data_IF_717261308150
#
_entry.id   IF_717261308150
#
_cell.length_a   1.000
_cell.length_b   1.000
_cell.length_c   1.000
_cell.angle_alpha   90.00
_cell.angle_beta   90.00
_cell.angle_gamma   90.00
#
_symmetry.space_group_name_H-M   'P 1'
#
loop_
_entity.id
_entity.type
_entity.pdbx_description
1 polymer ?
#
# COMPACT_ATOMS: atom_id res chain seq x y z
N UNK A 1 29.13 -13.93 -5.08
CA UNK A 1 29.20 -12.74 -6.36
C UNK A 1 28.29 -11.89 -5.58
N UNK A 2 29.04 -10.41 -5.72
CA UNK A 2 28.48 -9.32 -5.25
C UNK A 2 27.42 -8.47 -6.42
N UNK A 3 26.26 -9.10 -5.72
CA UNK A 3 25.36 -8.32 -6.68
C UNK A 3 24.81 -7.25 -6.06
N UNK A 4 24.50 -5.81 -6.80
CA UNK A 4 24.38 -4.88 -6.67
C UNK A 4 22.71 -5.21 -5.40
N UNK A 5 22.82 -4.47 -4.74
CA UNK A 5 21.64 -4.53 -3.66
C UNK A 5 20.31 -4.19 -4.48
N UNK A 6 19.34 -4.71 -4.19
CA UNK A 6 17.90 -4.55 -4.58
C UNK A 6 17.38 -2.85 -4.61
N UNK A 7 16.95 -2.19 -5.33
CA UNK A 7 16.45 -1.09 -5.23
C UNK A 7 15.03 -0.81 -6.18
N UNK A 8 14.52 -0.81 -5.34
CA UNK A 8 12.66 -0.91 -5.35
C UNK A 8 12.21 0.53 -6.44
N UNK A 9 12.67 1.36 -5.85
CA UNK A 9 12.21 2.77 -6.24
C UNK A 9 12.86 3.17 -7.91
N UNK A 10 14.16 2.46 -8.10
CA UNK A 10 14.96 2.87 -8.79
C UNK A 10 14.41 2.12 -10.10
N UNK A 11 13.56 0.23 -9.53
CA UNK A 11 12.90 -0.29 -10.71
C UNK A 11 11.88 -0.28 -11.47
N UNK A 12 11.03 0.44 -10.35
CA UNK A 12 9.46 1.09 -10.69
C UNK A 12 10.19 2.78 -11.48
N UNK A 13 10.51 3.24 -10.64
CA UNK A 13 10.76 4.47 -11.81
C UNK A 13 11.18 4.17 -13.14
N UNK A 14 11.80 3.31 -12.91
CA UNK A 14 12.36 2.64 -14.37
C UNK A 14 11.37 2.09 -16.07
N UNK A 15 10.31 1.33 -14.80
CA UNK A 15 8.93 1.17 -15.75
C UNK A 15 8.12 2.79 -15.56
N UNK A 16 7.99 3.26 -14.66
CA UNK A 16 7.23 4.50 -14.53
C UNK A 16 8.05 5.32 -15.82
N UNK A 17 8.87 5.56 -16.02
CA UNK A 17 9.69 6.67 -17.33
C UNK A 17 9.58 5.82 -18.31
N UNK A 18 9.66 4.22 -18.76
CA UNK A 18 8.99 3.48 -20.12
C UNK A 18 7.80 3.44 -20.49
N UNK A 19 6.78 3.34 -19.51
CA UNK A 19 5.27 3.37 -19.75
C UNK A 19 5.07 4.87 -20.18
N UNK A 20 5.60 6.07 -19.76
CA UNK A 20 5.07 7.39 -19.73
C UNK A 20 6.01 7.88 -21.23
N UNK A 21 6.94 7.26 -21.76
CA UNK A 21 7.46 6.93 -23.30
C UNK A 21 6.17 6.34 -24.49
N UNK A 22 6.03 5.26 -24.02
CA UNK A 22 5.41 4.43 -24.59
C UNK A 22 3.90 4.60 -24.91
N UNK A 23 3.10 4.76 -23.98
CA UNK A 23 2.38 5.42 -23.45
C UNK A 23 1.46 6.71 -23.52
N UNK A 24 2.33 7.90 -23.27
CA UNK A 24 2.41 9.10 -23.26
C UNK A 24 2.36 9.40 -21.90
N UNK A 25 2.16 10.83 -21.10
CA UNK A 25 2.10 11.17 -19.67
C UNK A 25 0.86 11.24 -19.48
N UNK A 26 -0.06 11.09 -20.42
CA UNK A 26 -1.45 10.68 -19.71
C UNK A 26 -1.94 9.47 -20.04
N UNK A 27 -1.52 8.23 -19.61
CA UNK A 27 -1.99 7.26 -19.78
C UNK A 27 -2.64 6.52 -18.55
N UNK A 28 -2.95 7.08 -17.45
CA UNK A 28 -3.64 7.07 -16.23
C UNK A 28 -5.48 7.87 -16.83
N UNK A 29 -4.98 8.50 -17.94
CA UNK A 29 -6.51 8.89 -18.47
C UNK A 29 -6.99 7.69 -19.36
N UNK A 30 -6.38 6.69 -19.57
CA UNK A 30 -6.93 5.74 -20.32
C UNK A 30 -7.38 3.94 -19.99
N UNK A 31 -6.59 4.43 -18.36
CA UNK A 31 -6.69 3.20 -17.39
C UNK A 31 -5.78 3.18 -16.52
N UNK A 32 -6.00 2.32 -15.36
CA UNK A 32 -4.80 2.04 -14.76
C UNK A 32 -3.56 0.95 -15.37
N UNK A 33 -2.62 1.12 -15.13
CA UNK A 33 -1.44 0.40 -15.31
C UNK A 33 -1.91 -1.11 -15.35
N UNK A 34 -1.50 -1.83 -16.66
CA UNK A 34 -2.08 -3.27 -17.00
C UNK A 34 -0.82 -4.13 -16.55
N UNK A 35 -0.78 -4.37 -15.09
CA UNK A 35 0.31 -4.71 -14.61
C UNK A 35 0.63 -6.27 -14.52
N UNK A 36 -0.44 -7.28 -15.53
CA UNK A 36 -0.44 -8.39 -15.66
C UNK A 36 0.50 -8.53 -17.14
N UNK A 37 -0.13 -7.78 -17.80
CA UNK A 37 0.22 -7.82 -19.07
C UNK A 37 1.86 -6.87 -19.56
N UNK A 38 2.40 -6.17 -18.39
CA UNK A 38 3.56 -5.51 -17.93
C UNK A 38 3.98 -6.44 -17.66
N UNK A 39 3.84 -7.07 -16.81
CA UNK A 39 5.00 -8.52 -16.08
C UNK A 39 5.80 -9.46 -17.18
N UNK A 40 4.26 -9.99 -18.12
CA UNK A 40 4.42 -11.18 -18.91
C UNK A 40 5.86 -10.46 -20.10
N UNK A 41 5.13 -9.26 -20.49
CA UNK A 41 5.59 -8.80 -21.98
C UNK A 41 7.26 -8.10 -21.70
N UNK A 42 7.17 -7.43 -20.14
CA UNK A 42 8.53 -6.57 -20.09
C UNK A 42 9.78 -8.02 -19.55
N UNK A 43 9.22 -8.89 -18.74
CA UNK A 43 10.14 -10.25 -18.36
C UNK A 43 10.23 -11.19 -19.66
N UNK A 44 9.40 -11.37 -20.60
CA UNK A 44 9.99 -12.00 -22.29
C UNK A 44 11.00 -10.88 -22.89
N UNK A 45 10.91 -9.60 -22.91
CA UNK A 45 11.73 -8.99 -23.70
C UNK A 45 12.90 -8.67 -22.71
N UNK A 46 13.23 -8.65 -21.24
CA UNK A 46 14.49 -8.23 -20.67
C UNK A 46 14.90 -9.23 -20.05
N UNK A 47 14.49 -10.10 -20.10
CA UNK A 47 14.93 -11.85 -19.36
C UNK A 47 14.44 -12.75 -20.13
N UNK A 48 14.62 -12.89 -21.31
CA UNK A 48 14.04 -14.56 -22.54
C UNK A 48 14.45 -15.57 -22.35
N UNK A 49 15.62 -15.85 -21.27
CA UNK A 49 15.54 -16.78 -20.85
C UNK A 49 15.07 -17.29 -19.41
N UNK A 50 13.84 -16.60 -18.98
CA UNK A 50 13.46 -16.86 -17.59
C UNK A 50 12.20 -16.15 -17.63
N UNK A 51 11.30 -16.11 -18.36
CA UNK A 51 10.10 -15.18 -18.20
C UNK A 51 9.09 -15.53 -17.75
N UNK A 52 8.21 -14.59 -17.28
CA UNK A 52 7.07 -14.65 -16.69
C UNK A 52 6.00 -15.05 -17.95
N UNK A 53 5.25 -16.33 -17.88
CA UNK A 53 4.77 -16.44 -18.70
C UNK A 53 3.35 -16.16 -18.90
N UNK A 54 2.72 -16.35 -17.73
CA UNK A 54 1.33 -16.10 -17.26
C UNK A 54 0.88 -16.01 -15.18
N UNK A 55 0.29 -15.01 -15.74
CA UNK A 55 -0.81 -15.01 -14.48
C UNK A 55 -2.52 -15.36 -14.04
N UNK A 56 -2.09 -16.02 -13.09
CA UNK A 56 -3.46 -17.01 -12.80
C UNK A 56 -3.67 -17.14 -11.26
N UNK A 57 -5.02 -16.96 -11.32
CA UNK A 57 -5.97 -17.14 -9.73
C UNK A 57 -5.93 -18.90 -9.25
N UNK A 58 -5.66 -18.84 -8.47
CA UNK A 58 -5.19 -20.18 -7.64
C UNK A 58 -6.00 -19.75 -6.41
N UNK A 59 -6.38 -21.22 -5.50
CA UNK A 59 -6.80 -20.95 -4.12
C UNK A 59 -5.80 -21.87 -3.49
N UNK A 60 -5.07 -20.73 -2.67
CA UNK A 60 -3.88 -20.67 -2.11
C UNK A 60 -4.30 -20.37 -0.51
N UNK A 61 -4.18 -21.49 0.32
CA UNK A 61 -4.45 -21.31 1.63
C UNK A 61 -3.30 -20.82 2.34
N UNK A 62 -3.63 -19.59 2.81
CA UNK A 62 -2.79 -19.25 4.13
C UNK A 62 -1.60 -17.90 2.98
N UNK A 63 -1.78 -17.92 2.04
CA UNK A 63 -1.38 -16.81 1.05
C UNK A 63 -2.10 -15.97 0.48
N UNK A 64 -1.50 -14.40 -0.40
CA UNK A 64 -2.45 -13.87 -1.02
C UNK A 64 -1.34 -13.94 -2.26
N UNK A 65 -0.59 -14.31 -2.40
CA UNK A 65 0.49 -14.51 -3.85
C UNK A 65 1.42 -15.46 -3.79
N UNK A 66 1.73 -15.61 -4.94
CA UNK A 66 3.76 -16.01 -5.13
C UNK A 66 3.56 -15.84 -6.57
N UNK A 67 5.02 -16.13 -6.46
CA UNK A 67 6.25 -15.81 -7.62
C UNK A 67 6.66 -17.18 -7.61
N UNK A 68 5.91 -18.30 -8.43
CA UNK A 68 6.51 -19.56 -8.30
C UNK A 68 7.71 -20.10 -10.25
N UNK A 69 8.12 -20.76 -9.79
CA UNK A 69 8.68 -21.13 -11.29
C UNK A 69 8.57 -23.00 -11.58
N UNK A 70 8.65 -22.86 -12.94
CA UNK A 70 7.85 -24.38 -13.19
C UNK A 70 9.78 -24.80 -13.35
N UNK A 71 9.54 -26.09 -13.37
CA UNK A 71 10.69 -27.25 -13.60
C UNK A 71 11.25 -27.49 -14.98
N UNK A 72 10.35 -27.02 -15.85
CA UNK A 72 10.74 -26.48 -17.49
C UNK A 72 12.41 -26.06 -17.45
N UNK A 73 12.73 -26.58 -18.42
CA UNK A 73 14.31 -26.08 -18.82
C UNK A 73 13.67 -25.57 -20.85
N UNK A 74 13.66 -23.86 -20.61
CA UNK A 74 14.68 -23.15 -20.20
C UNK A 74 12.86 -22.84 -18.52
N UNK A 75 13.80 -22.50 -17.38
CA UNK A 75 12.61 -21.86 -16.30
C UNK A 75 11.92 -20.68 -16.90
N UNK A 76 10.46 -21.22 -16.61
CA UNK A 76 9.74 -20.16 -16.66
C UNK A 76 8.89 -20.03 -15.06
N UNK A 77 9.15 -18.49 -15.04
CA UNK A 77 8.40 -17.89 -14.11
C UNK A 77 6.66 -18.06 -13.91
N UNK A 78 5.91 -17.96 -13.42
CA UNK A 78 4.60 -17.54 -12.79
C UNK A 78 4.24 -16.83 -11.69
N UNK A 79 2.96 -16.17 -11.44
CA UNK A 79 2.74 -15.38 -10.98
C UNK A 79 0.77 -16.31 -10.40
N UNK A 80 0.95 -16.10 -9.47
CA UNK A 80 -0.43 -16.69 -8.80
C UNK A 80 -0.97 -15.50 -7.79
N UNK A 81 -2.19 -15.08 -8.03
CA UNK A 81 -2.99 -14.70 -6.90
C UNK A 81 -4.21 -15.65 -6.29
N UNK A 82 -4.24 -15.19 -5.21
CA UNK A 82 -5.33 -16.30 -4.46
C UNK A 82 -6.87 -15.69 -4.86
N UNK A 83 -7.35 -16.59 -5.14
CA UNK A 83 -9.07 -16.40 -5.74
C UNK A 83 -9.65 -15.62 -4.77
N UNK A 84 -11.08 -14.59 -5.07
CA UNK A 84 -11.93 -13.88 -4.20
C UNK A 84 -11.32 -12.94 -4.23
N UNK A 85 -10.09 -12.11 -4.56
CA UNK A 85 -9.74 -10.87 -4.07
C UNK A 85 -10.28 -9.60 -5.19
N UNK A 86 -10.23 -8.52 -4.54
CA UNK A 86 -10.98 -7.54 -5.39
C UNK A 86 -9.70 -7.38 -6.83
N UNK A 87 -10.31 -6.55 -7.46
CA UNK A 87 -9.57 -6.12 -8.78
C UNK A 87 -8.58 -5.40 -8.17
N UNK A 88 -8.50 -4.30 -7.37
CA UNK A 88 -7.07 -3.24 -7.05
C UNK A 88 -6.47 -4.48 -6.09
N UNK A 89 -6.81 -5.26 -5.34
CA UNK A 89 -5.77 -5.92 -4.46
C UNK A 89 -5.23 -6.97 -5.27
N UNK A 90 -6.46 -7.61 -6.29
CA UNK A 90 -5.17 -8.51 -7.27
C UNK A 90 -4.53 -7.82 -7.94
N UNK A 91 -4.88 -6.65 -8.84
CA UNK A 91 -3.34 -5.55 -8.92
C UNK A 91 -2.25 -5.44 -7.96
N UNK A 92 -2.76 -5.20 -7.19
CA UNK A 92 -1.33 -5.01 -6.35
C UNK A 92 -0.59 -6.38 -5.70
N UNK A 93 -0.89 -7.14 -5.59
CA UNK A 93 -0.39 -8.54 -5.55
C UNK A 93 -0.19 -8.99 -6.95
N UNK A 94 -0.20 -8.69 -8.22
CA UNK A 94 0.66 -8.65 -9.48
C UNK A 94 1.96 -7.95 -9.02
N UNK A 95 1.40 -6.56 -8.87
CA UNK A 95 2.59 -5.86 -9.05
C UNK A 95 3.94 -6.05 -7.99
N UNK A 96 2.96 -6.84 -6.68
CA UNK A 96 4.08 -7.20 -5.46
C UNK A 96 4.94 -8.32 -5.96
N UNK A 97 4.11 -9.40 -6.70
CA UNK A 97 5.17 -10.61 -7.45
C UNK A 97 5.82 -10.32 -8.16
N UNK A 98 5.75 -9.07 -9.06
CA UNK A 98 6.97 -8.72 -10.25
C UNK A 98 7.57 -8.26 -9.79
N UNK A 99 7.49 -7.37 -8.39
CA UNK A 99 8.70 -6.65 -7.66
C UNK A 99 9.80 -7.87 -7.18
N UNK A 100 9.14 -8.57 -7.15
CA UNK A 100 9.72 -10.22 -6.25
C UNK A 100 10.55 -10.63 -7.66
N UNK A 101 9.73 -10.36 -8.89
CA UNK A 101 10.48 -10.91 -10.13
C UNK A 101 11.89 -10.20 -10.21
N UNK A 102 11.46 -8.99 -10.19
CA UNK A 102 12.65 -7.99 -10.42
C UNK A 102 14.17 -8.14 -9.40
N UNK A 103 13.83 -7.82 -8.50
CA UNK A 103 14.41 -7.82 -7.55
C UNK A 103 15.16 -9.42 -6.92
N UNK A 104 14.05 -10.21 -6.69
CA UNK A 104 14.47 -11.40 -5.95
C UNK A 104 14.76 -12.40 -6.33
N UNK A 105 14.01 -12.69 -7.88
CA UNK A 105 14.63 -14.40 -8.49
C UNK A 105 15.81 -14.52 -8.76
N UNK A 106 16.94 -13.40 -9.12
CA UNK A 106 18.52 -13.72 -9.06
C UNK A 106 18.37 -14.96 -7.77
N UNK A 107 18.07 -14.67 -6.67
CA UNK A 107 17.92 -16.06 -5.48
C UNK A 107 18.10 -17.07 -5.52
N UNK A 108 16.92 -17.25 -5.94
CA UNK A 108 16.16 -18.13 -6.85
C UNK A 108 17.21 -19.01 -7.26
N UNK A 109 17.50 -18.33 -8.46
CA UNK A 109 18.59 -18.87 -10.00
C UNK A 109 19.71 -19.05 -9.41
N UNK A 110 20.34 -18.64 -8.32
CA UNK A 110 21.71 -18.76 -8.12
C UNK A 110 21.86 -20.05 -6.73
N UNK A 111 20.88 -20.72 -6.66
CA UNK A 111 20.85 -21.68 -5.56
C UNK A 111 20.50 -21.61 -4.44
N UNK A 112 19.95 -20.73 -4.26
CA UNK A 112 19.39 -19.66 -2.64
C UNK A 112 18.20 -20.47 -2.48
N UNK A 113 17.71 -20.15 -0.98
CA UNK A 113 16.62 -20.59 -0.06
C UNK A 113 15.36 -20.62 0.16
N UNK A 114 15.03 -20.24 -1.12
CA UNK A 114 13.36 -20.78 -1.91
C UNK A 114 13.16 -21.90 -3.03
N UNK A 115 12.77 -23.04 -2.23
CA UNK A 115 12.21 -24.03 -3.26
C UNK A 115 10.94 -24.08 -3.40
N UNK A 116 10.37 -23.82 -4.91
CA UNK A 116 9.21 -23.73 -5.95
C UNK A 116 8.74 -22.65 -6.01
N UNK A 117 9.35 -21.77 -4.89
CA UNK A 117 9.14 -20.21 -5.47
C UNK A 117 8.97 -18.73 -4.41
N UNK A 118 8.34 -18.14 -4.47
CA UNK A 118 8.51 -17.00 -3.01
C UNK A 118 6.85 -16.89 -2.80
N UNK A 119 6.40 -17.68 -1.56
CA UNK A 119 4.83 -17.06 -1.41
C UNK A 119 4.27 -16.59 -0.48
N UNK A 120 3.79 -15.53 -0.74
CA UNK A 120 3.29 -14.24 0.13
C UNK A 120 2.14 -14.55 0.66
N UNK A 121 2.78 -14.07 2.43
CA UNK A 121 1.38 -14.86 3.32
C UNK A 121 1.15 -13.59 4.14
N UNK A 122 0.00 -13.70 4.22
CA UNK A 122 -0.20 -12.47 5.10
C UNK A 122 0.09 -12.32 6.50
N UNK A 123 0.77 -13.21 7.25
CA UNK A 123 1.45 -13.14 8.29
C UNK A 123 2.62 -13.55 8.72
N UNK A 124 3.39 -14.30 7.28
CA UNK A 124 4.27 -15.30 7.51
C UNK A 124 5.67 -14.75 7.29
N UNK A 125 5.86 -14.42 9.10
CA UNK A 125 7.92 -14.45 9.41
C UNK A 125 8.61 -15.68 8.85
N UNK A 126 8.39 -15.91 7.23
CA UNK A 126 9.31 -17.27 7.05
C UNK A 126 11.02 -16.87 7.37
N UNK A 127 11.47 -18.04 7.98
CA UNK A 127 12.56 -17.59 8.91
C UNK A 127 13.33 -18.27 7.65
N UNK A 128 14.12 -16.97 7.01
CA UNK A 128 15.39 -16.56 6.33
C UNK A 128 14.87 -15.47 5.97
N UNK A 129 15.45 -14.65 5.70
CA UNK A 129 15.50 -13.27 5.60
C UNK A 129 14.52 -12.58 4.55
N UNK A 130 13.09 -12.85 6.19
CA UNK A 130 13.38 -11.69 6.65
C UNK A 130 12.21 -10.44 6.02
N UNK A 131 11.60 -9.44 6.78
CA UNK A 131 10.26 -8.64 6.39
C UNK A 131 11.04 -7.50 5.45
N UNK A 132 12.50 -7.51 4.87
CA UNK A 132 13.14 -7.17 4.21
C UNK A 132 12.73 -7.07 2.51
N UNK A 133 12.32 -7.93 2.02
CA UNK A 133 11.92 -8.51 0.55
C UNK A 133 10.96 -8.23 0.13
N UNK A 134 9.43 -8.56 1.18
CA UNK A 134 8.16 -7.98 1.25
C UNK A 134 7.92 -6.64 1.05
N UNK A 135 8.97 -5.62 2.01
CA UNK A 135 8.93 -4.24 1.92
C UNK A 135 9.69 -3.97 0.69
N UNK A 136 10.55 -4.31 0.07
CA UNK A 136 11.03 -4.04 -1.36
C UNK A 136 9.77 -4.42 -2.37
N UNK A 137 9.02 -5.71 -2.47
CA UNK A 137 8.37 -6.02 -3.24
C UNK A 137 6.70 -4.58 -2.97
N UNK A 138 6.71 -4.52 -1.93
CA UNK A 138 5.52 -3.42 -1.24
C UNK A 138 5.86 -2.38 -2.15
N UNK A 139 6.90 -1.88 -1.61
CA UNK A 139 7.59 -0.63 -2.37
C UNK A 139 7.59 -0.40 -3.57
N UNK A 140 8.09 -1.38 -4.21
CA UNK A 140 8.03 -1.60 -5.74
C UNK A 140 6.45 -1.48 -6.76
N UNK A 141 5.61 -1.98 -5.84
CA UNK A 141 4.20 -2.34 -6.14
C UNK A 141 3.48 -1.21 -5.88
N UNK A 142 3.76 -0.62 -4.91
CA UNK A 142 3.23 1.12 -4.43
C UNK A 142 3.58 2.14 -5.20
N UNK A 143 4.86 2.22 -5.51
CA UNK A 143 5.59 3.13 -6.78
C UNK A 143 5.40 2.77 -8.06
N UNK A 144 5.28 1.92 -8.63
CA UNK A 144 4.73 0.97 -9.85
C UNK A 144 3.46 1.53 -10.10
N UNK A 145 1.94 1.17 -9.05
CA UNK A 145 0.53 1.24 -9.58
C UNK A 145 0.09 2.63 -9.46
N UNK A 146 1.36 3.43 -7.87
CA UNK A 146 0.78 4.80 -7.76
C UNK A 146 2.17 5.95 -7.82
N UNK A 147 2.81 6.41 -8.93
CA UNK A 147 4.09 6.96 -9.28
C UNK A 147 3.39 8.21 -8.76
N UNK A 148 4.44 8.86 -7.38
CA UNK A 148 4.39 10.21 -6.76
C UNK A 148 4.23 10.98 -7.33
N UNK A 149 4.82 11.32 -8.64
CA UNK A 149 4.78 12.48 -9.76
C UNK A 149 3.85 12.55 -10.43
N UNK A 150 3.09 11.66 -10.59
CA UNK A 150 1.37 11.61 -10.62
C UNK A 150 0.38 12.03 -9.55
N UNK A 151 0.21 11.69 -8.57
CA UNK A 151 -0.13 11.27 -7.41
C UNK A 151 -0.19 13.00 -6.81
N UNK A 152 1.22 13.57 -6.58
CA UNK A 152 1.36 15.06 -6.30
C UNK A 152 1.05 15.93 -7.01
N UNK A 153 0.72 15.62 -8.45
CA UNK A 153 0.19 16.43 -9.51
C UNK A 153 -1.79 16.32 -9.42
N UNK A 154 -2.47 15.66 -8.97
CA UNK A 154 -3.72 15.18 -9.06
C UNK A 154 -4.07 15.92 -7.41
N UNK A 155 -3.60 15.73 -6.38
CA UNK A 155 -3.42 15.34 -4.71
C UNK A 155 -2.26 16.46 -4.51
N UNK A 156 -2.28 17.87 -5.03
CA UNK A 156 -0.96 18.58 -3.59
C UNK A 156 -0.49 18.45 -2.75
N UNK A 157 0.30 18.19 -1.70
CA UNK A 157 0.88 17.84 -0.56
C UNK A 157 0.18 18.62 0.61
N UNK A 158 -0.33 19.57 0.09
CA UNK A 158 -1.01 20.70 1.59
C UNK A 158 -3.02 20.47 1.24
N UNK A 159 -3.57 19.56 0.03
CA UNK A 159 -4.72 19.68 0.24
C UNK A 159 -5.20 18.26 1.41
N UNK A 160 -6.15 18.70 1.60
CA UNK A 160 -7.28 17.81 2.53
C UNK A 160 -7.85 17.15 1.70
N UNK A 161 -7.73 16.30 1.14
CA UNK A 161 -8.57 14.98 0.74
C UNK A 161 -10.21 14.59 1.01
N UNK A 162 -11.04 14.57 0.48
CA UNK A 162 -12.55 13.81 0.89
C UNK A 162 -12.32 12.32 0.32
N UNK A 163 -13.33 11.93 1.02
CA UNK A 163 -13.26 10.34 0.10
C UNK A 163 -13.70 10.72 -1.71
N UNK A 164 -14.53 11.64 -1.41
CA UNK A 164 -14.97 11.61 -2.87
C UNK A 164 -13.58 11.42 -4.29
N UNK A 165 -13.10 12.30 -4.13
CA UNK A 165 -11.31 12.74 -3.97
C UNK A 165 -10.96 11.45 -4.46
N UNK A 166 -10.57 11.34 -2.84
CA UNK A 166 -9.22 9.83 -3.11
C UNK A 166 -10.01 8.42 -3.58
N UNK A 167 -11.08 8.57 -3.49
CA UNK A 167 -12.29 7.16 -4.60
C UNK A 167 -12.08 7.42 -6.17
N UNK A 168 -11.97 8.99 -6.62
CA UNK A 168 -11.76 8.99 -7.97
C UNK A 168 -9.89 8.44 -8.48
N UNK A 169 -9.12 8.91 -7.36
CA UNK A 169 -7.88 8.31 -7.37
C UNK A 169 -7.90 6.81 -7.25
N UNK A 170 -8.63 6.02 -6.59
CA UNK A 170 -8.94 4.62 -6.48
C UNK A 170 -9.00 4.19 -7.65
N UNK A 171 -9.92 4.79 -8.21
CA UNK A 171 -10.34 4.01 -9.61
C UNK A 171 -9.37 4.06 -10.48
N UNK A 172 -8.83 5.68 -10.57
CA UNK A 172 -7.74 5.82 -11.64
C UNK A 172 -6.88 5.06 -11.56
N UNK A 173 -6.10 4.64 -10.70
CA UNK A 173 -4.85 3.50 -10.51
C UNK A 173 -5.13 2.50 -10.51
N UNK A 174 -6.53 2.29 -10.50
CA UNK A 174 -7.28 0.18 -10.63
C UNK A 174 -6.61 -0.07 -8.92
N UNK A 175 -6.85 0.41 -7.89
CA UNK A 175 -6.28 -0.22 -6.55
C UNK A 175 -6.98 0.38 -5.45
N UNK A 176 -7.33 -0.39 -4.47
CA UNK A 176 -8.37 -0.20 -3.09
C UNK A 176 -8.06 1.74 -2.34
N UNK A 177 -9.34 2.12 -1.83
CA UNK A 177 -9.43 3.43 -1.38
C UNK A 177 -8.17 3.27 -0.43
N UNK A 178 -8.22 2.39 0.57
CA UNK A 178 -7.03 1.91 1.70
C UNK A 178 -5.31 2.57 1.20
N UNK A 179 -5.20 1.56 -0.07
CA UNK A 179 -3.75 2.30 -0.63
C UNK A 179 -3.77 3.25 -1.07
N UNK A 180 -4.80 4.19 -1.71
CA UNK A 180 -4.86 5.39 -1.79
C UNK A 180 -4.14 6.88 -0.78
N UNK A 181 -5.11 6.29 0.06
CA UNK A 181 -4.89 6.95 1.21
C UNK A 181 -3.76 6.52 2.40
N UNK A 182 -3.28 5.63 1.92
CA UNK A 182 -1.68 5.23 2.85
C UNK A 182 -0.85 5.94 1.58
N UNK A 183 -0.64 5.93 0.16
CA UNK A 183 -0.01 6.95 -0.86
C UNK A 183 0.41 8.33 -0.38
N UNK A 184 -0.95 8.74 0.00
CA UNK A 184 -1.41 10.31 0.09
C UNK A 184 -0.63 10.57 1.53
N UNK A 185 -0.91 9.51 2.25
CA UNK A 185 -0.18 9.82 4.15
C UNK A 185 1.46 9.87 4.05
N UNK A 186 2.14 9.35 2.94
CA UNK A 186 3.51 8.91 2.89
C UNK A 186 3.83 10.59 2.26
N UNK A 187 3.64 11.48 1.95
CA UNK A 187 3.79 12.69 1.17
C UNK A 187 3.31 13.88 1.57
N UNK A 188 1.85 13.73 2.04
CA UNK A 188 1.36 14.30 2.98
C UNK A 188 1.84 15.86 3.28
N UNK A 189 1.89 16.90 3.35
CA UNK A 189 2.32 18.04 4.64
C UNK A 189 1.44 18.43 5.79
N UNK A 190 0.44 17.91 5.54
CA UNK A 190 -0.98 18.07 6.36
C UNK A 190 -0.91 17.24 7.16
N UNK A 191 -1.52 17.32 8.58
CA UNK A 191 -1.88 16.69 9.78
C UNK A 191 -3.03 15.65 9.42
N UNK A 192 -2.49 14.46 8.93
CA UNK A 192 -3.83 13.29 9.05
C UNK A 192 -3.33 11.72 9.47
N UNK A 193 -4.50 11.28 10.38
CA UNK A 193 -4.46 9.72 10.62
C UNK A 193 -5.73 9.00 9.99
N UNK A 194 -5.22 8.32 9.71
CA UNK A 194 -6.28 7.22 8.92
C UNK A 194 -6.22 5.91 10.34
N UNK A 195 -7.79 5.54 10.75
CA UNK A 195 -7.71 4.44 11.33
C UNK A 195 -8.78 3.73 10.28
N UNK A 196 -8.75 2.01 11.01
CA UNK A 196 -8.97 1.06 9.83
C UNK A 196 -9.80 0.02 11.58
N UNK A 197 -10.89 0.20 11.35
CA UNK A 197 -11.71 -0.43 12.56
C UNK A 197 -12.61 -1.28 12.13
N UNK A 198 -12.60 -3.02 12.94
CA UNK A 198 -14.58 -3.16 13.24
C UNK A 198 -14.84 -3.36 14.71
N UNK A 199 -15.95 -3.50 14.76
CA UNK A 199 -16.73 -3.66 15.88
C UNK A 199 -16.37 -2.87 17.12
N UNK A 200 -16.01 -1.57 16.74
CA UNK A 200 -15.89 -0.64 17.78
C UNK A 200 -14.31 -0.60 18.31
N UNK A 201 -13.72 -1.17 17.56
CA UNK A 201 -12.00 -1.29 18.15
C UNK A 201 -11.24 -0.82 16.83
N UNK A 202 -10.01 -0.14 16.86
CA UNK A 202 -8.79 -0.07 15.89
C UNK A 202 -8.54 -1.25 15.58
N UNK A 203 -7.98 -1.86 14.39
CA UNK A 203 -7.61 -2.58 13.59
C UNK A 203 -6.16 -2.58 13.61
N UNK A 204 -6.20 -1.26 13.16
CA UNK A 204 -4.58 -0.49 13.03
C UNK A 204 -5.10 1.29 12.26
N UNK A 205 -3.96 1.72 12.83
CA UNK A 205 -3.96 3.44 12.58
C UNK A 205 -2.37 3.62 11.59
N UNK A 206 -2.47 4.43 11.18
CA UNK A 206 -1.66 4.88 10.42
C UNK A 206 -1.49 7.09 10.24
N UNK A 207 -0.73 7.29 10.73
CA UNK A 207 -0.35 8.69 11.13
C UNK A 207 0.40 9.29 9.37
N UNK A 208 -0.27 10.67 9.25
CA UNK A 208 1.02 11.50 8.05
C UNK A 208 2.56 11.56 9.34
N UNK A 209 3.60 12.00 8.61
CA UNK A 209 4.46 12.55 9.16
C UNK A 209 4.42 13.40 10.15
N UNK A 210 3.82 14.20 9.07
CA UNK A 210 3.53 16.09 9.56
C UNK A 210 2.62 15.47 10.86
N UNK A 211 1.75 14.68 11.16
CA UNK A 211 0.86 14.35 12.29
C UNK A 211 1.64 13.42 13.09
N UNK A 212 2.54 12.45 13.05
CA UNK A 212 3.28 11.77 13.78
C UNK A 212 4.47 12.73 14.46
N UNK A 213 5.08 13.71 13.78
CA UNK A 213 5.74 14.26 14.21
C UNK A 213 5.58 15.26 15.30
N UNK A 214 4.41 15.98 15.28
CA UNK A 214 3.56 16.74 16.09
C UNK A 214 2.99 15.96 17.49
N UNK A 215 3.31 14.60 17.45
CA UNK A 215 2.25 13.81 18.25
C UNK A 215 0.61 13.13 18.16
N UNK A 216 0.32 13.63 17.16
CA UNK A 216 -0.63 13.20 16.66
C UNK A 216 -0.72 11.65 16.10
N UNK A 217 -0.92 10.61 17.18
CA UNK A 217 -1.13 9.39 16.48
C UNK A 217 -1.98 8.83 17.28
N UNK A 218 -2.33 7.22 17.14
CA UNK A 218 -2.80 6.32 17.91
C UNK A 218 -1.98 4.86 17.46
N UNK A 219 -1.85 4.80 19.31
CA UNK A 219 -0.53 3.15 18.99
C UNK A 219 -1.95 2.20 19.39
N UNK A 220 -2.10 0.90 18.13
CA UNK A 220 -2.88 0.02 17.98
C UNK A 220 -1.52 -1.12 17.94
N UNK A 221 -0.53 -1.12 18.29
CA UNK A 221 0.22 -2.37 17.83
C UNK A 221 0.46 -3.26 19.02
N UNK A 222 0.60 -2.84 20.51
CA UNK A 222 0.86 -3.43 21.51
C UNK A 222 -0.17 -3.10 22.49
N UNK A 223 -1.30 -2.45 21.89
CA UNK A 223 -2.20 -1.90 22.79
C UNK A 223 -4.10 -1.91 22.30
N UNK A 224 -4.69 -2.67 22.33
CA UNK A 224 -6.44 -2.36 21.90
C UNK A 224 -6.67 -1.13 21.56
N UNK A 225 -7.00 -0.47 20.68
CA UNK A 225 -7.73 1.02 20.93
C UNK A 225 -9.35 0.82 20.98
N UNK A 226 -9.98 1.13 21.74
CA UNK A 226 -11.62 1.04 21.73
C UNK A 226 -11.62 2.59 21.07
N UNK A 227 -12.51 2.46 20.23
CA UNK A 227 -12.96 3.74 19.58
C UNK A 227 -14.06 4.58 20.45
N UNK A 228 -13.88 6.25 20.14
CA UNK A 228 -14.32 7.00 21.22
C UNK A 228 -15.99 6.41 20.84
N UNK A 229 -16.63 6.68 21.81
CA UNK A 229 -18.17 6.17 21.60
C UNK A 229 -18.76 7.41 20.85
N UNK A 230 -18.08 8.44 20.63
CA UNK A 230 -18.87 9.53 19.10
C UNK A 230 -18.33 9.43 18.25
N UNK A 231 -17.57 8.17 17.94
CA UNK A 231 -17.17 7.61 17.00
C UNK A 231 -18.01 7.90 15.78
N UNK A 232 -17.77 8.07 14.55
CA UNK A 232 -18.95 7.68 13.76
C UNK A 232 -18.84 6.25 13.59
N UNK A 233 -18.04 6.01 13.18
CA UNK A 233 -18.12 4.15 13.28
C UNK A 233 -18.82 3.31 14.28
N UNK A 234 -18.47 3.81 15.73
CA UNK A 234 -19.30 3.66 16.58
C UNK A 234 -21.07 4.08 16.67
N UNK A 235 -20.91 4.73 15.63
CA UNK A 235 -22.54 5.77 16.40
C UNK A 235 -23.51 5.44 15.07
N UNK A 236 -22.86 4.26 14.13
CA UNK A 236 -23.26 3.76 12.81
C UNK A 236 -23.78 5.19 11.93
N UNK A 237 -23.60 6.50 12.32
CA UNK A 237 -24.01 7.22 11.38
C UNK A 237 -23.48 6.94 10.02
N UNK A 238 -23.89 6.96 8.99
CA UNK A 238 -24.05 6.83 7.26
C UNK A 238 -24.31 7.80 6.46
N UNK A 239 -24.54 9.09 7.15
CA UNK A 239 -24.98 10.24 6.52
C UNK A 239 -23.74 10.63 5.96
N UNK A 240 -24.43 11.89 4.58
CA UNK A 240 -23.57 12.36 3.49
C UNK A 240 -22.58 13.04 4.74
N UNK A 241 -22.89 13.40 5.47
CA UNK A 241 -22.49 14.80 6.67
C UNK A 241 -21.09 14.10 7.53
N UNK A 242 -21.70 12.63 7.64
CA UNK A 242 -20.31 11.96 8.66
C UNK A 242 -19.12 11.20 7.28
N UNK A 243 -19.51 11.47 6.18
CA UNK A 243 -18.58 11.14 4.87
C UNK A 243 -18.08 12.07 4.54
N UNK A 244 -18.57 13.81 4.92
CA UNK A 244 -17.72 14.96 4.20
C UNK A 244 -17.50 15.16 5.54
N UNK A 245 -17.23 15.08 6.72
CA UNK A 245 -16.34 15.32 8.07
C UNK A 245 -17.36 16.24 9.35
N UNK A 246 -17.32 15.44 10.02
CA UNK A 246 -17.70 16.38 11.76
C UNK A 246 -16.46 16.68 12.02
N UNK A 247 -16.62 17.73 12.36
CA UNK A 247 -15.90 18.38 13.96
C UNK A 247 -15.90 17.72 14.97
N UNK A 248 -14.96 17.10 15.53
CA UNK A 248 -14.95 16.14 17.11
C UNK A 248 -14.09 17.21 17.86
N UNK A 249 -14.63 17.38 18.75
CA UNK A 249 -13.92 18.14 20.12
C UNK A 249 -12.44 17.67 20.63
N UNK A 250 -11.68 18.15 20.70
CA UNK A 250 -10.29 17.54 21.41
C UNK A 250 -10.83 16.47 23.14
N UNK A 251 -10.33 15.93 22.73
CA UNK A 251 -10.37 14.41 23.72
C UNK A 251 -11.01 13.56 23.02
N UNK A 252 -11.98 13.81 22.27
CA UNK A 252 -12.60 12.89 21.39
C UNK A 252 -11.65 11.76 20.79
N UNK A 253 -11.03 11.85 19.90
CA UNK A 253 -10.02 11.24 19.39
C UNK A 253 -8.58 11.03 19.67
N UNK A 254 -8.38 12.28 19.62
CA UNK A 254 -6.95 13.19 19.84
C UNK A 254 -6.74 14.22 20.82
N UNK A 255 -5.75 14.51 21.45
CA UNK A 255 -6.00 15.84 22.58
C UNK A 255 -6.62 17.02 22.07
N UNK A 256 -6.85 17.28 20.83
CA UNK A 256 -6.96 18.32 19.80
C UNK A 256 -8.51 18.00 19.06
N UNK A 257 -8.86 18.67 17.98
CA UNK A 257 -10.25 19.02 17.77
C UNK A 257 -9.63 18.15 16.54
N UNK A 258 -10.66 17.21 15.84
CA UNK A 258 -10.00 17.18 14.29
C UNK A 258 -11.31 17.36 13.54
N UNK A 259 -11.33 17.35 12.03
CA UNK A 259 -12.32 16.77 11.34
C UNK A 259 -12.54 15.04 11.00
N UNK A 260 -13.27 14.35 11.38
CA UNK A 260 -13.41 13.16 11.17
C UNK A 260 -14.35 12.72 10.26
N UNK A 261 -13.58 12.31 9.10
CA UNK A 261 -14.42 11.31 8.28
C UNK A 261 -14.72 9.85 8.37
N UNK A 262 -15.61 9.15 7.80
CA UNK A 262 -15.47 8.14 7.96
C UNK A 262 -16.68 7.44 6.81
N UNK A 263 -16.18 6.09 6.39
CA UNK A 263 -16.76 5.23 5.52
C UNK A 263 -17.01 3.88 5.69
N UNK A 264 -17.95 2.81 5.33
CA UNK A 264 -17.97 1.39 5.49
C UNK A 264 -17.67 0.83 4.34
N UNK A 265 -17.03 -0.25 4.69
CA UNK A 265 -16.73 -1.27 4.07
C UNK A 265 -17.27 -2.14 3.85
N UNK A 266 -18.59 -2.42 2.75
CA UNK A 266 -19.45 -4.02 2.87
C UNK A 266 -18.57 -5.16 2.57
N UNK A 267 -17.97 -5.01 1.66
CA UNK A 267 -16.97 -6.79 1.33
C UNK A 267 -16.15 -6.79 2.70
N UNK A 268 -15.72 -5.94 3.59
CA UNK A 268 -14.80 -6.85 4.57
C UNK A 268 -15.00 -6.14 5.90
N UNK A 269 -16.32 -5.97 5.39
CA UNK A 269 -17.00 -5.70 7.05
C UNK A 269 -16.06 -4.32 8.34
N UNK A 270 -15.31 -3.90 7.77
CA UNK A 270 -14.39 -2.46 7.84
C UNK A 270 -15.04 -1.33 8.39
N UNK A 271 -15.06 -0.14 8.99
CA UNK A 271 -14.90 1.23 8.41
C UNK A 271 -13.76 1.39 8.60
N UNK A 272 -13.20 2.70 7.74
CA UNK A 272 -12.41 3.60 7.71
C UNK A 272 -12.55 4.67 8.14
N UNK A 273 -11.93 5.69 8.85
CA UNK A 273 -11.70 6.76 9.66
C UNK A 273 -10.41 7.71 9.06
N UNK A 274 -10.98 8.63 8.71
CA UNK A 274 -9.96 9.90 8.16
C UNK A 274 -10.26 11.04 8.91
N UNK A 275 -9.17 11.08 9.91
CA UNK A 275 -9.27 11.90 11.01
C UNK A 275 -8.02 13.09 10.21
N UNK A 276 -8.64 14.97 9.71
CA UNK A 276 -7.78 15.61 9.24
C UNK A 276 -7.78 16.53 10.73
N UNK A 277 -6.90 16.91 10.90
CA UNK A 277 -6.28 18.14 11.72
C UNK A 277 -5.55 19.62 11.53
N UNK A 278 -5.73 20.36 12.03
CA UNK A 278 -5.42 21.78 11.76
C UNK A 278 -3.80 21.98 12.02
N UNK A 279 -3.44 22.63 10.95
CA UNK A 279 -1.60 23.28 10.46
C UNK A 279 -1.67 24.09 12.17
N UNK A 280 -0.21 23.36 12.48
CA UNK A 280 0.30 23.94 13.44
C UNK A 280 -0.04 23.64 14.65
N UNK A 281 -0.02 22.09 15.11
CA UNK A 281 -0.42 21.75 16.24
C UNK A 281 0.81 21.81 17.71
N UNK A 282 0.50 21.45 18.40
CA UNK A 282 1.59 22.13 19.84
C UNK A 282 2.92 21.71 19.54
N UNK A 283 3.72 22.79 19.65
CA UNK A 283 5.02 22.57 19.22
C UNK A 283 5.90 21.91 20.50
N UNK A 284 6.12 20.71 20.23
CA UNK A 284 7.02 20.03 21.11
C UNK A 284 8.23 20.28 20.64
N UNK A 285 9.28 20.72 21.92
CA UNK A 285 10.37 20.52 22.23
C UNK A 285 11.00 19.42 22.09
N UNK A 286 12.19 19.45 21.44
CA UNK A 286 13.02 17.93 21.00
C UNK A 286 13.40 18.02 22.29
N UNK A 287 13.00 16.25 22.40
CA UNK A 287 13.64 15.63 23.26
C UNK A 287 13.82 14.08 22.23
N UNK A 288 15.36 13.48 22.26
CA UNK A 288 15.61 12.86 21.58
C UNK A 288 15.84 11.74 20.09
N UNK A 289 16.61 12.40 18.85
CA UNK A 289 16.01 11.83 18.23
C UNK A 289 16.31 10.05 18.14
N UNK A 290 14.61 9.84 18.78
CA UNK A 290 14.24 8.34 18.29
C UNK A 290 14.82 7.95 17.07
N UNK A 291 15.90 7.03 16.47
CA UNK A 291 16.16 6.66 15.26
C UNK A 291 14.71 6.80 14.33
N UNK A 292 14.81 7.32 12.97
CA UNK A 292 14.02 7.26 11.66
C UNK A 292 13.89 5.38 11.28
N UNK A 293 12.61 5.02 11.95
CA UNK A 293 12.18 3.80 11.39
C UNK A 293 10.45 4.02 10.34
N UNK A 294 11.05 5.17 9.21
CA UNK A 294 10.06 5.24 8.43
C UNK A 294 10.21 3.44 8.09
N UNK A 295 9.22 2.42 8.51
CA UNK A 295 9.83 1.38 7.83
C UNK A 295 8.62 0.39 8.38
N UNK A 296 7.96 -0.80 7.34
CA UNK A 296 6.89 -1.82 7.61
C UNK A 296 5.31 -1.49 7.41
N UNK A 297 5.17 -0.71 7.08
CA UNK A 297 3.67 -0.87 6.19
C UNK A 297 3.20 -2.76 6.23
N UNK A 298 2.01 -2.76 6.65
CA UNK A 298 1.57 -3.88 6.63
C UNK A 298 1.79 -4.55 7.50
N UNK A 299 1.24 -5.07 8.34
CA UNK A 299 1.41 -5.48 9.54
C UNK A 299 0.06 -5.96 9.65
#
# INVERSE_FOLDING_TARGET
>A
MTGVPPRPLREAHKLTAMLDVVLGLDRFEQGPVDVERLAIEYSAQTAPATPIHEVIDRDLPGCVGALVYSDNVPRQWGIVCSTGQSSGRRNFTIAHEFGHYLLHRGMIENGGEYEGGIYCNEGSIHRGKGPDIERQADQFAANLLMPLNDCRKLLPARTRPDFKLLGTLAARYGVSLTAVILRWLEYTETRAVMVVSNEGFAHWAKASEAAFKSGAYIATRETVFELPPAATAVTGDHSDEAKSGILRPGGCWLSEPVVEMCIRSDRYEREITLLHLEDGGPRHQKDEAVEDVCDRFVR
#
